data_IF_491665024530
#
_entry.id   IF_491665024530
#
_cell.length_a   1.000
_cell.length_b   1.000
_cell.length_c   1.000
_cell.angle_alpha   90.00
_cell.angle_beta   90.00
_cell.angle_gamma   90.00
#
_symmetry.space_group_name_H-M   'P 1'
#
loop_
_entity.id
_entity.type
_entity.pdbx_description
1 polymer ?
#
# COMPACT_ATOMS: atom_id res chain seq x y z
N UNK A 1 26.06 12.15 6.17
CA UNK A 1 25.04 10.89 6.41
C UNK A 1 23.58 11.56 6.63
N UNK A 2 22.49 11.56 5.47
CA UNK A 2 21.50 12.53 5.42
C UNK A 2 20.49 11.13 5.97
N UNK A 3 20.67 11.02 7.11
CA UNK A 3 19.69 10.08 7.81
C UNK A 3 18.89 11.03 8.55
N UNK A 4 17.64 11.61 8.29
CA UNK A 4 16.05 12.25 9.08
C UNK A 4 15.83 11.23 10.13
N UNK A 5 15.23 11.91 10.80
CA UNK A 5 14.93 10.99 12.17
C UNK A 5 13.83 10.32 11.84
N UNK A 6 13.97 9.48 12.27
CA UNK A 6 12.33 8.18 11.77
C UNK A 6 11.85 8.17 13.10
N UNK A 7 10.72 8.04 13.13
CA UNK A 7 9.41 7.94 14.13
C UNK A 7 9.66 6.33 14.45
N UNK A 8 9.85 5.25 13.33
CA UNK A 8 9.98 4.25 13.87
C UNK A 8 11.32 3.67 13.09
N UNK A 9 11.57 2.60 14.20
CA UNK A 9 12.55 1.53 13.45
C UNK A 9 12.70 -0.24 14.14
N UNK A 10 12.12 -0.36 12.47
CA UNK A 10 11.84 -2.50 12.18
C UNK A 10 12.51 -3.15 11.87
N UNK A 11 13.13 -4.05 11.70
CA UNK A 11 13.66 -4.85 11.04
C UNK A 11 12.79 -6.19 10.47
N UNK A 12 13.26 -6.38 9.55
CA UNK A 12 12.78 -7.61 8.85
C UNK A 12 13.64 -8.57 8.05
N UNK A 13 13.57 -9.92 8.36
CA UNK A 13 14.21 -10.30 8.45
C UNK A 13 14.31 -11.22 6.60
N UNK A 14 15.33 -11.03 5.70
CA UNK A 14 15.11 -11.36 4.12
C UNK A 14 15.63 -12.27 4.44
N UNK A 15 15.29 -13.75 3.87
CA UNK A 15 15.50 -15.17 3.36
C UNK A 15 17.04 -15.34 2.59
N UNK A 16 17.98 -15.60 2.91
CA UNK A 16 19.15 -16.15 2.03
C UNK A 16 18.79 -16.19 0.79
N UNK A 17 19.50 -15.91 0.06
CA UNK A 17 19.58 -16.28 -1.50
C UNK A 17 19.86 -17.72 -1.76
N UNK A 18 18.65 -18.55 -2.11
CA UNK A 18 18.92 -19.76 -2.21
C UNK A 18 17.78 -20.82 -1.81
N UNK A 19 16.91 -19.92 -1.61
CA UNK A 19 15.10 -20.90 -1.91
C UNK A 19 13.97 -20.20 -2.25
N UNK A 20 14.20 -18.65 -2.01
CA UNK A 20 13.07 -18.05 -2.25
C UNK A 20 13.53 -16.81 -3.05
N UNK A 21 13.91 -16.57 -3.87
CA UNK A 21 14.03 -15.26 -4.62
C UNK A 21 15.76 -14.61 -4.43
N UNK A 22 16.63 -14.60 -5.16
CA UNK A 22 17.20 -13.72 -4.83
C UNK A 22 17.36 -12.27 -4.64
N UNK A 23 17.64 -11.83 -2.86
CA UNK A 23 17.36 -10.37 -2.72
C UNK A 23 18.99 -9.84 -3.05
N UNK A 24 18.36 -8.87 -4.46
CA UNK A 24 19.88 -8.03 -4.48
C UNK A 24 20.06 -6.86 -3.32
N UNK A 25 21.14 -7.14 -3.16
CA UNK A 25 22.37 -6.51 -2.19
C UNK A 25 21.58 -4.64 -1.63
N UNK A 26 20.58 -4.73 -0.75
CA UNK A 26 19.90 -3.51 0.14
C UNK A 26 21.38 -3.15 0.31
N UNK A 27 21.23 -2.02 -0.31
CA UNK A 27 22.22 -0.39 0.47
C UNK A 27 22.18 0.55 1.33
N UNK A 28 22.72 1.05 2.46
CA UNK A 28 22.21 1.41 3.65
C UNK A 28 21.80 2.95 2.80
N UNK A 29 20.96 3.45 2.74
CA UNK A 29 19.95 4.92 2.09
C UNK A 29 19.12 4.35 1.16
N UNK A 30 18.96 3.31 0.64
CA UNK A 30 17.98 2.57 -0.14
C UNK A 30 16.62 3.08 0.19
N UNK A 31 15.38 3.96 -0.80
CA UNK A 31 14.08 3.71 -0.51
C UNK A 31 13.22 2.87 -1.36
N UNK A 32 12.18 2.00 -0.33
CA UNK A 32 11.68 1.60 -0.74
C UNK A 32 10.00 2.06 -0.93
N UNK A 33 9.62 1.63 -1.84
CA UNK A 33 8.08 2.54 -2.52
C UNK A 33 7.13 1.53 -2.44
N UNK A 34 6.06 2.32 -2.72
CA UNK A 34 4.64 1.28 -2.92
C UNK A 34 4.75 0.52 -4.30
N UNK A 35 5.29 1.03 -5.54
CA UNK A 35 5.73 0.36 -6.94
C UNK A 35 6.50 -1.51 -6.87
N UNK A 36 6.98 -1.70 -5.44
CA UNK A 36 7.22 -2.97 -5.28
C UNK A 36 6.01 -3.56 -4.86
N UNK A 37 4.75 -3.43 -4.94
CA UNK A 37 3.59 -4.23 -5.04
C UNK A 37 2.53 -4.32 -5.72
N UNK A 38 2.46 -5.69 -6.14
CA UNK A 38 1.66 -5.99 -7.45
C UNK A 38 0.27 -5.65 -7.08
N UNK A 39 -1.06 -4.75 -7.46
CA UNK A 39 -2.79 -5.30 -7.42
C UNK A 39 -3.13 -6.46 -7.32
N UNK A 40 -3.68 -7.59 -6.77
CA UNK A 40 -3.93 -8.95 -6.10
C UNK A 40 -2.85 -9.82 -5.79
N UNK A 41 -1.90 -9.22 -5.04
CA UNK A 41 -0.88 -9.89 -4.50
C UNK A 41 -1.67 -10.24 -2.76
N UNK A 42 -1.27 -11.31 -2.06
CA UNK A 42 -1.43 -11.54 -0.55
C UNK A 42 -0.54 -11.31 0.40
N UNK A 43 -0.95 -10.37 0.77
CA UNK A 43 0.41 -9.93 2.34
C UNK A 43 -0.35 -10.15 3.59
N UNK A 44 0.65 -10.75 4.08
CA UNK A 44 0.29 -10.81 5.57
C UNK A 44 0.55 -8.81 6.33
N UNK A 45 -0.54 -8.46 6.97
CA UNK A 45 0.05 -7.00 7.79
C UNK A 45 -0.01 -7.72 9.22
N UNK A 46 0.89 -7.38 10.39
CA UNK A 46 1.20 -6.94 11.58
C UNK A 46 1.20 -5.71 12.08
N UNK A 47 0.75 -6.10 12.86
CA UNK A 47 0.11 -4.48 13.95
C UNK A 47 -0.29 -4.91 15.46
N UNK A 48 -0.34 -3.74 15.81
CA UNK A 48 -0.35 -3.95 17.52
C UNK A 48 -2.31 -3.45 17.54
N UNK A 49 -2.95 -4.04 17.82
CA UNK A 49 -4.23 -4.07 18.49
C UNK A 49 -4.53 -3.19 18.92
N UNK A 50 -6.13 -2.21 18.82
CA UNK A 50 -6.29 -1.40 19.69
C UNK A 50 -6.48 -1.79 21.11
N UNK A 51 -6.10 -1.54 21.95
CA UNK A 51 -6.36 -1.75 23.35
C UNK A 51 -7.85 -1.65 23.99
N UNK A 52 -8.09 -2.23 24.79
CA UNK A 52 -9.66 -2.05 25.07
C UNK A 52 -9.46 -1.97 27.15
N UNK A 53 -8.46 -2.04 27.48
CA UNK A 53 -8.21 -1.92 29.44
C UNK A 53 -8.83 -3.45 29.40
N UNK A 54 -9.31 -3.56 30.48
CA UNK A 54 -9.29 -4.63 31.59
C UNK A 54 -11.05 -4.97 31.34
N UNK A 55 -10.96 -6.23 30.41
CA UNK A 55 -11.93 -6.61 29.64
C UNK A 55 -12.51 -8.21 30.66
N UNK A 56 -14.16 -8.07 30.94
CA UNK A 56 -14.45 -9.11 31.73
C UNK A 56 -14.45 -10.57 30.43
N UNK A 57 -14.95 -11.55 31.52
CA UNK A 57 -14.89 -12.87 30.70
C UNK A 57 -15.84 -12.62 30.02
N UNK A 58 -17.17 -12.27 29.30
CA UNK A 58 -18.09 -12.61 28.57
C UNK A 58 -17.71 -11.52 26.72
N UNK A 59 -17.08 -10.32 27.35
CA UNK A 59 -16.47 -9.24 26.53
C UNK A 59 -15.37 -10.33 25.70
N UNK A 60 -14.29 -10.60 26.60
CA UNK A 60 -12.95 -10.97 26.24
C UNK A 60 -12.68 -12.06 25.90
N UNK A 61 -13.52 -13.70 25.69
CA UNK A 61 -13.61 -14.54 25.68
C UNK A 61 -14.90 -15.10 25.04
N UNK A 62 -15.82 -13.83 25.04
CA UNK A 62 -17.56 -14.77 24.24
C UNK A 62 -18.06 -15.78 25.18
N UNK A 63 -17.88 -15.76 26.69
CA UNK A 63 -18.73 -16.78 27.36
C UNK A 63 -20.27 -16.47 27.42
N UNK A 64 -20.63 -17.13 27.35
CA UNK A 64 -22.45 -16.98 27.83
C UNK A 64 -22.64 -16.36 29.28
N UNK A 65 -23.37 -15.75 29.43
CA UNK A 65 -24.16 -15.33 31.01
C UNK A 65 -25.05 -16.63 31.44
N UNK A 66 -25.24 -15.83 32.94
CA UNK A 66 -26.45 -16.87 33.22
C UNK A 66 -28.40 -16.27 32.98
N UNK A 67 -28.84 -16.56 32.77
CA UNK A 67 -30.66 -16.18 33.01
C UNK A 67 -30.64 -14.57 34.26
N UNK A 68 -31.01 -13.63 33.32
CA UNK A 68 -31.20 -12.33 34.14
C UNK A 68 -32.72 -12.73 34.47
N UNK A 69 -33.83 -13.41 33.99
CA UNK A 69 -34.77 -13.36 34.39
C UNK A 69 -35.40 -14.30 35.85
N UNK A 70 -34.72 -15.27 35.83
CA UNK A 70 -35.48 -16.54 37.07
C UNK A 70 -34.55 -15.97 38.06
N UNK A 71 -34.61 -15.09 38.72
CA UNK A 71 -34.40 -15.09 40.05
C UNK A 71 -32.58 -15.12 40.29
N UNK A 72 -31.79 -14.63 39.07
CA UNK A 72 -30.47 -14.85 39.00
C UNK A 72 -29.86 -13.77 39.98
N UNK A 73 -29.47 -13.72 41.01
CA UNK A 73 -28.61 -12.26 41.72
C UNK A 73 -27.84 -11.40 41.04
N UNK A 74 -26.88 -12.00 41.04
CA UNK A 74 -25.28 -10.88 40.19
C UNK A 74 -24.64 -11.86 39.40
N UNK A 75 -24.77 -13.24 39.18
CA UNK A 75 -24.49 -14.19 38.36
C UNK A 75 -24.38 -13.97 36.61
N UNK A 76 -25.06 -12.83 36.52
CA UNK A 76 -25.17 -12.61 35.09
C UNK A 76 -24.14 -12.98 34.15
N UNK A 77 -23.03 -12.17 34.86
CA UNK A 77 -21.80 -12.51 34.30
C UNK A 77 -20.50 -12.81 33.83
N UNK A 78 -20.62 -14.07 35.46
CA UNK A 78 -19.41 -14.56 35.64
C UNK A 78 -19.02 -15.49 34.89
N UNK A 79 -17.88 -16.16 35.04
CA UNK A 79 -17.02 -17.20 34.18
C UNK A 79 -17.57 -18.72 34.49
N UNK A 80 -18.60 -18.86 35.21
CA UNK A 80 -19.06 -20.27 35.92
C UNK A 80 -18.21 -21.00 36.74
N UNK A 81 -18.02 -22.22 36.60
CA UNK A 81 -16.89 -23.07 37.17
C UNK A 81 -15.80 -23.11 36.74
N UNK A 82 -14.70 -22.62 36.97
CA UNK A 82 -12.94 -22.70 37.14
C UNK A 82 -12.25 -24.12 36.81
N UNK A 83 -12.69 -24.66 37.64
CA UNK A 83 -11.71 -26.27 37.93
C UNK A 83 -12.80 -26.81 38.30
N UNK A 84 -12.32 -28.37 38.90
CA UNK A 84 -12.66 -29.32 38.87
C UNK A 84 -12.36 -29.97 40.49
N UNK A 85 -13.36 -30.32 41.45
CA UNK A 85 -13.32 -30.62 42.56
C UNK A 85 -11.88 -31.35 43.32
N UNK A 86 -11.46 -32.16 42.30
CA UNK A 86 -10.50 -33.45 42.66
C UNK A 86 -9.31 -32.25 41.97
N UNK A 87 -9.12 -31.53 41.67
CA UNK A 87 -7.96 -31.01 41.11
C UNK A 87 -7.61 -29.41 41.88
N UNK A 88 -6.41 -29.42 43.20
CA UNK A 88 -6.77 -28.32 43.99
C UNK A 88 -6.06 -27.36 43.24
N UNK A 89 -5.74 -26.75 42.43
CA UNK A 89 -5.48 -25.82 41.87
C UNK A 89 -6.33 -25.47 40.28
N UNK A 90 -6.08 -24.32 39.80
CA UNK A 90 -6.54 -24.12 38.07
C UNK A 90 -5.49 -24.10 37.55
N UNK A 91 -5.68 -24.83 36.69
CA UNK A 91 -5.32 -25.25 35.36
C UNK A 91 -4.62 -23.70 34.71
N UNK A 92 -3.35 -23.44 33.78
CA UNK A 92 -2.55 -22.98 33.87
C UNK A 92 -3.68 -22.50 32.08
N UNK A 93 -3.35 -21.28 32.09
CA UNK A 93 -4.56 -21.28 30.41
C UNK A 93 -5.55 -21.07 30.74
N UNK A 94 -6.27 -21.00 31.81
CA UNK A 94 -7.36 -21.17 32.27
C UNK A 94 -8.31 -19.61 31.77
N UNK A 95 -9.20 -19.63 30.80
CA UNK A 95 -9.81 -18.18 30.50
C UNK A 95 -10.58 -17.41 31.53
N UNK A 96 -9.87 -16.45 31.92
CA UNK A 96 -10.26 -15.62 32.72
C UNK A 96 -10.61 -14.17 32.49
N UNK A 97 -10.84 -12.92 32.91
CA UNK A 97 -11.10 -11.09 33.13
C UNK A 97 -9.48 -11.08 33.00
N UNK A 98 -9.37 -10.31 32.30
CA UNK A 98 -8.09 -9.17 31.62
C UNK A 98 -7.95 -8.57 30.56
N UNK A 99 -6.73 -8.14 30.62
CA UNK A 99 -6.38 -7.58 29.67
C UNK A 99 -6.63 -7.24 28.64
N UNK A 100 -7.01 -6.60 27.53
CA UNK A 100 -7.83 -7.17 26.00
C UNK A 100 -6.95 -5.94 24.77
N UNK A 101 -7.11 -6.69 24.03
CA UNK A 101 -5.83 -5.64 22.88
C UNK A 101 -4.60 -5.47 23.64
N UNK A 102 -3.92 -4.98 22.50
CA UNK A 102 -2.47 -4.28 23.01
C UNK A 102 -1.60 -5.21 22.59
N UNK A 103 -2.43 -6.25 22.24
CA UNK A 103 -0.74 -7.55 21.53
C UNK A 103 -0.89 -7.22 19.85
N UNK A 104 -0.24 -7.96 19.45
CA UNK A 104 0.92 -8.09 17.99
C UNK A 104 -0.18 -9.22 17.60
N UNK A 105 -0.54 -8.94 16.43
CA UNK A 105 -1.55 -9.41 15.68
C UNK A 105 -1.29 -9.91 14.39
N UNK A 106 -1.06 -10.73 13.50
CA UNK A 106 -0.90 -10.85 11.81
C UNK A 106 -2.08 -11.31 11.18
N UNK A 107 -2.70 -10.44 10.47
CA UNK A 107 -3.65 -11.16 9.53
C UNK A 107 -2.98 -11.71 8.50
N UNK A 108 -3.59 -12.88 8.08
CA UNK A 108 -3.05 -13.91 6.58
C UNK A 108 -3.41 -13.51 5.31
N UNK A 109 -3.20 -13.61 4.49
CA UNK A 109 -3.53 -13.48 3.57
C UNK A 109 -4.55 -12.82 2.91
N UNK A 110 -3.81 -11.30 2.88
CA UNK A 110 -5.32 -10.25 2.36
C UNK A 110 -4.47 -9.28 1.44
N UNK A 111 -5.93 -9.04 0.74
CA UNK A 111 -5.45 -8.82 -0.69
C UNK A 111 -5.37 -7.42 -0.97
N UNK A 112 -4.42 -7.32 -1.87
CA UNK A 112 -4.47 -5.85 -2.85
C UNK A 112 -4.91 -5.11 -3.26
N UNK A 113 -6.55 -4.52 -3.47
CA UNK A 113 -7.40 -4.17 -4.15
C UNK A 113 -6.88 -3.35 -5.10
N UNK A 114 -6.23 -2.10 -4.75
CA UNK A 114 -5.99 -1.27 -5.56
C UNK A 114 -4.67 -0.45 -5.11
N UNK A 115 -3.85 0.31 -5.88
CA UNK A 115 -2.84 1.27 -5.42
C UNK A 115 -2.76 2.74 -5.93
N UNK A 116 -2.62 3.37 -5.09
CA UNK A 116 -2.34 4.74 -5.69
C UNK A 116 -0.56 5.57 -5.58
N UNK A 117 0.01 5.74 -6.09
CA UNK A 117 1.68 5.72 -5.93
C UNK A 117 1.73 7.42 -5.98
N UNK A 118 0.78 8.03 -6.36
CA UNK A 118 1.06 9.43 -6.18
C UNK A 118 0.67 10.01 -4.68
N UNK A 119 -0.22 9.47 -4.32
CA UNK A 119 -0.46 9.74 -2.24
C UNK A 119 0.25 8.80 -1.81
N UNK A 120 1.16 7.68 -2.31
CA UNK A 120 1.63 6.63 -1.58
C UNK A 120 0.73 5.79 -0.61
N UNK A 121 -0.52 5.20 -0.78
CA UNK A 121 -1.59 4.41 -0.12
C UNK A 121 -1.67 2.86 -1.02
N UNK A 122 -2.13 2.54 0.28
CA UNK A 122 -2.49 1.24 -0.53
C UNK A 122 -3.89 0.94 -0.04
N UNK A 123 -4.65 0.16 -1.22
CA UNK A 123 -6.04 -0.52 -0.63
C UNK A 123 -6.21 -1.40 -0.42
N UNK A 124 -6.72 -2.27 1.05
CA UNK A 124 -6.54 -3.46 1.19
C UNK A 124 -7.59 -4.06 1.49
N UNK A 125 -8.13 -5.29 1.07
CA UNK A 125 -9.34 -5.78 1.74
C UNK A 125 -9.42 -6.57 3.01
N UNK A 126 -10.94 -5.51 3.54
CA UNK A 126 -10.86 -5.97 5.19
C UNK A 126 -10.17 -5.12 5.80
N UNK A 127 -9.91 -5.79 7.28
CA UNK A 127 -9.64 -5.11 8.47
C UNK A 127 -8.33 -5.00 8.30
N UNK A 128 -7.58 -4.32 8.59
CA UNK A 128 -6.04 -3.56 9.18
C UNK A 128 -5.60 -3.31 10.91
N UNK A 129 -4.91 -4.70 11.35
CA UNK A 129 -4.42 -4.64 12.38
C UNK A 129 -4.18 -3.30 13.06
N UNK A 130 -5.21 -2.66 13.92
CA UNK A 130 -4.35 -1.69 14.69
C UNK A 130 -5.41 -0.06 15.22
N UNK A 131 -4.94 0.74 15.79
CA UNK A 131 -5.92 2.23 15.36
C UNK A 131 -5.35 2.89 14.10
N UNK A 132 -5.80 3.90 14.24
CA UNK A 132 -5.61 4.56 13.15
C UNK A 132 -4.20 5.57 12.98
N UNK A 133 -3.60 5.52 12.36
CA UNK A 133 -1.98 5.83 12.40
C UNK A 133 -0.77 5.13 13.09
N UNK A 134 -1.40 3.97 13.34
CA UNK A 134 -0.38 3.11 13.96
C UNK A 134 0.22 2.31 13.29
N UNK A 135 1.72 1.99 13.62
CA UNK A 135 2.87 1.62 12.09
C UNK A 135 1.92 0.10 12.26
N UNK A 136 2.05 -0.54 11.11
CA UNK A 136 1.46 -1.60 10.42
C UNK A 136 2.79 -1.80 9.64
N UNK A 137 3.32 -3.45 10.06
CA UNK A 137 3.99 -4.13 9.02
C UNK A 137 3.54 -4.87 8.06
N UNK A 138 3.83 -4.84 7.01
CA UNK A 138 3.91 -5.45 5.66
C UNK A 138 4.50 -6.45 5.51
N UNK A 139 4.35 -7.64 5.23
CA UNK A 139 5.21 -9.32 4.73
C UNK A 139 4.26 -9.55 3.77
N UNK A 140 4.94 -9.41 2.09
CA UNK A 140 4.74 -9.89 0.82
C UNK A 140 5.57 -10.98 0.23
N UNK A 141 5.17 -11.80 -0.55
CA UNK A 141 6.21 -12.55 -1.40
C UNK A 141 6.18 -11.41 -2.68
N UNK A 142 7.25 -11.34 -2.94
CA UNK A 142 7.78 -10.43 -4.22
C UNK A 142 9.02 -10.05 -3.99
N UNK A 143 9.90 -9.69 -5.33
CA UNK A 143 11.19 -9.05 -5.71
C UNK A 143 10.70 -7.31 -5.08
N UNK A 144 12.32 -6.99 -3.99
CA UNK A 144 12.05 -5.65 -3.53
C UNK A 144 12.72 -4.58 -4.77
N UNK A 145 11.86 -4.08 -5.35
CA UNK A 145 12.09 -3.25 -6.34
C UNK A 145 12.90 -1.65 -5.08
N UNK A 146 14.65 -1.19 -5.19
CA UNK A 146 14.64 -0.37 -4.18
C UNK A 146 15.45 0.67 -5.37
N UNK A 147 14.73 2.04 -5.44
CA UNK A 147 14.99 3.51 -5.45
C UNK A 147 16.48 3.53 -4.91
N UNK A 148 17.78 4.08 -5.36
CA UNK A 148 18.61 4.32 -4.92
C UNK A 148 18.15 6.51 -5.15
N UNK A 149 18.34 6.54 -4.07
CA UNK A 149 18.22 8.24 -4.02
C UNK A 149 19.22 8.53 -4.87
N UNK A 150 18.41 9.58 -6.36
CA UNK A 150 19.72 10.10 -7.18
C UNK A 150 19.84 11.47 -6.32
N UNK A 151 21.00 11.51 -5.74
CA UNK A 151 22.11 12.92 -5.56
C UNK A 151 21.96 13.65 -6.01
N UNK A 152 21.40 14.73 -5.65
CA UNK A 152 21.36 16.30 -6.27
C UNK A 152 22.06 17.18 -5.85
N UNK A 153 23.78 16.81 -6.62
CA UNK A 153 24.60 17.95 -6.43
C UNK A 153 24.78 17.70 -8.08
N UNK A 154 24.83 19.06 -8.78
CA UNK A 154 24.77 19.54 -10.03
C UNK A 154 24.86 20.54 -9.42
N UNK A 155 26.04 21.87 -8.91
CA UNK A 155 26.63 23.15 -9.34
C UNK A 155 28.01 22.32 -7.77
N UNK A 156 28.75 22.37 -8.44
CA UNK A 156 30.19 23.14 -8.32
C UNK A 156 30.94 22.96 -9.84
N UNK A 157 31.56 24.26 -10.20
CA UNK A 157 32.25 24.03 -11.56
C UNK A 157 31.51 24.63 -12.60
N UNK A 158 31.76 26.42 -12.58
CA UNK A 158 31.89 27.00 -12.92
C UNK A 158 33.01 27.21 -13.31
N UNK A 159 34.02 27.15 -14.83
CA UNK A 159 35.14 27.15 -14.93
C UNK A 159 34.89 28.22 -16.44
N UNK A 160 35.72 29.15 -16.25
CA UNK A 160 35.54 30.60 -17.07
C UNK A 160 36.28 30.02 -18.08
N UNK A 161 35.45 30.60 -19.52
CA UNK A 161 36.43 30.65 -20.62
C UNK A 161 35.81 32.06 -21.06
N UNK A 162 37.16 32.98 -20.72
CA UNK A 162 36.87 34.22 -21.44
C UNK A 162 37.13 34.40 -22.92
N UNK A 163 35.91 35.04 -23.09
CA UNK A 163 35.77 35.72 -24.39
C UNK A 163 34.37 36.80 -24.62
N UNK A 164 34.54 37.86 -24.40
CA UNK A 164 33.52 38.62 -24.57
C UNK A 164 33.58 38.96 -26.25
N UNK A 165 33.01 39.78 -27.18
CA UNK A 165 31.65 39.43 -27.42
C UNK A 165 31.33 39.74 -29.49
N UNK A 166 30.20 39.58 -29.92
CA UNK A 166 29.83 39.80 -30.66
C UNK A 166 28.23 39.70 -31.30
N UNK A 167 27.78 40.86 -31.99
CA UNK A 167 26.22 41.22 -31.36
C UNK A 167 25.51 40.38 -32.57
N UNK A 168 24.50 39.99 -32.87
CA UNK A 168 23.33 40.39 -33.88
C UNK A 168 21.76 39.71 -33.87
N UNK A 169 21.26 40.57 -33.44
CA UNK A 169 19.62 40.89 -33.99
C UNK A 169 18.70 40.32 -34.20
N UNK A 170 17.45 40.31 -33.49
CA UNK A 170 16.52 39.70 -33.66
C UNK A 170 15.63 39.85 -34.80
N UNK A 171 14.92 39.03 -35.52
CA UNK A 171 13.32 39.55 -36.50
C UNK A 171 12.64 38.49 -36.07
N UNK A 172 11.16 38.98 -36.09
CA UNK A 172 10.12 37.96 -36.64
C UNK A 172 9.93 37.78 -37.69
N UNK A 173 8.94 36.98 -37.85
CA UNK A 173 8.12 36.20 -38.70
C UNK A 173 7.60 35.15 -40.01
N UNK A 174 6.72 34.22 -39.51
CA UNK A 174 6.33 33.33 -40.43
C UNK A 174 6.56 32.68 -41.80
N UNK A 175 6.61 31.30 -41.94
CA UNK A 175 5.90 30.57 -42.85
C UNK A 175 6.85 30.20 -44.01
N UNK A 176 6.94 29.24 -44.77
CA UNK A 176 6.68 28.41 -45.39
C UNK A 176 8.12 28.24 -46.73
N UNK A 177 8.15 27.03 -46.71
CA UNK A 177 8.18 26.13 -48.29
C UNK A 177 8.98 26.00 -48.97
N UNK A 178 10.09 24.70 -48.70
CA UNK A 178 10.66 23.81 -50.71
C UNK A 178 11.74 24.30 -51.41
N UNK A 179 12.88 23.64 -51.58
CA UNK A 179 13.26 22.82 -52.63
C UNK A 179 13.30 21.26 -52.48
N UNK A 180 13.13 20.30 -53.08
CA UNK A 180 13.59 19.12 -53.08
C UNK A 180 14.71 18.50 -54.08
N UNK A 181 15.12 17.81 -54.27
CA UNK A 181 15.42 16.92 -55.52
C UNK A 181 15.23 15.08 -54.93
N UNK A 182 14.99 14.88 -56.01
CA UNK A 182 14.82 13.42 -56.21
C UNK A 182 15.31 12.05 -55.77
N UNK A 183 14.56 10.69 -55.05
CA UNK A 183 14.36 10.09 -55.84
C UNK A 183 13.95 8.60 -55.41
N UNK A 184 12.49 8.51 -56.04
CA UNK A 184 12.12 6.83 -55.71
C UNK A 184 11.11 6.47 -54.34
N UNK A 185 10.37 6.45 -54.71
CA UNK A 185 9.19 5.43 -53.94
C UNK A 185 7.70 5.81 -52.82
N UNK A 186 6.84 6.50 -53.67
CA UNK A 186 5.73 6.64 -53.22
C UNK A 186 4.41 5.51 -53.30
N UNK A 187 4.15 5.09 -52.39
CA UNK A 187 2.58 4.42 -52.66
C UNK A 187 1.40 5.13 -51.84
N UNK A 188 0.67 5.98 -52.03
CA UNK A 188 0.24 6.52 -51.08
C UNK A 188 -1.69 5.62 -50.72
N UNK A 189 -2.74 6.37 -50.38
CA UNK A 189 -4.04 6.57 -50.27
C UNK A 189 -4.50 5.83 -48.89
N UNK A 190 -5.61 6.00 -48.02
CA UNK A 190 -6.40 7.95 -47.50
C UNK A 190 -7.32 7.75 -46.65
N UNK A 191 -7.13 7.85 -45.65
CA UNK A 191 -8.49 8.92 -45.04
C UNK A 191 -9.31 9.55 -45.07
N UNK A 192 -10.25 9.09 -45.81
CA UNK A 192 -11.05 9.94 -46.05
C UNK A 192 -12.91 9.17 -46.12
N UNK A 193 -13.01 9.42 -44.73
CA UNK A 193 -15.15 9.12 -45.11
C UNK A 193 -15.16 9.30 -43.13
N UNK A 194 -15.11 10.36 -42.98
CA UNK A 194 -15.73 11.54 -41.69
C UNK A 194 -16.54 12.29 -42.33
N UNK A 195 -17.57 12.84 -42.02
CA UNK A 195 -18.55 13.50 -42.26
C UNK A 195 -19.27 13.18 -43.63
N UNK A 196 -20.35 12.87 -43.61
CA UNK A 196 -21.75 13.87 -44.13
C UNK A 196 -23.34 12.81 -43.61
N UNK A 197 -24.35 13.27 -43.11
CA UNK A 197 -25.54 13.02 -43.17
C UNK A 197 -26.25 12.59 -41.97
N UNK A 198 -26.55 14.25 -41.05
CA UNK A 198 -27.46 14.46 -40.28
C UNK A 198 -28.96 14.63 -41.27
N UNK A 199 -29.85 14.32 -40.84
CA UNK A 199 -31.35 14.86 -41.52
C UNK A 199 -31.87 13.29 -42.21
N UNK A 200 -33.03 12.60 -41.68
CA UNK A 200 -34.08 12.78 -42.27
C UNK A 200 -35.07 11.60 -40.58
N UNK A 201 -36.69 12.43 -40.32
CA UNK A 201 -37.39 11.69 -39.58
C UNK A 201 -37.46 10.68 -40.09
N UNK A 202 -38.28 9.60 -39.75
CA UNK A 202 -39.26 9.05 -39.11
C UNK A 202 -39.60 7.80 -38.65
N UNK A 203 -40.31 8.03 -37.32
CA UNK A 203 -41.07 6.27 -37.13
C UNK A 203 -42.36 6.49 -37.66
N UNK A 204 -42.63 4.81 -37.70
CA UNK A 204 -43.93 4.56 -37.00
C UNK A 204 -44.01 3.25 -36.64
N UNK A 205 -44.56 2.80 -35.49
CA UNK A 205 -45.55 1.93 -34.79
C UNK A 205 -45.19 0.20 -34.71
N UNK A 206 -44.86 -0.94 -33.99
CA UNK A 206 -45.50 -1.39 -33.10
C UNK A 206 -45.71 -3.25 -33.90
N UNK A 207 -45.47 -3.71 -33.08
CA UNK A 207 -46.04 -5.05 -32.92
C UNK A 207 -45.61 -6.17 -31.47
#
# INVERSE_FOLDING_TARGET
>A
MQGGAFRWLREFRLDKPGKWGEISEVKIGDQITIATLVVGDKLRLTGTVKGRGFAGVVKRHGFHGHSATHGTKDQERMPGSIGAGGVQHVFKGKRMPGRMGGNQVTFKDVLIVAIDETKNVIYVEGGVPGSRGSLVKLFGTGDLIVSTPVSKLETSGVEEIKGEPTQIEINEETEVVIKGESAQGEISISTEDAMDKEAVLETPEAK
#
